data_IF_014854183678
#
_entry.id   IF_014854183678
#
_cell.length_a   1.000
_cell.length_b   1.000
_cell.length_c   1.000
_cell.angle_alpha   90.00
_cell.angle_beta   90.00
_cell.angle_gamma   90.00
#
_symmetry.space_group_name_H-M   'P 1'
#
loop_
_entity.id
_entity.type
_entity.pdbx_description
1 polymer ?
#
# COMPACT_ATOMS: atom_id res chain seq x y z
N UNK A 1 41.89 10.68 -20.27
CA UNK A 1 40.40 10.85 -20.65
C UNK A 1 39.94 9.36 -19.77
N UNK A 2 38.73 10.22 -18.76
CA UNK A 2 38.15 8.69 -18.07
C UNK A 2 36.91 9.21 -17.92
N UNK A 3 36.06 7.99 -17.94
CA UNK A 3 35.01 8.17 -17.99
C UNK A 3 34.46 8.17 -16.72
N UNK A 4 33.82 8.57 -16.19
CA UNK A 4 32.72 8.62 -14.88
C UNK A 4 32.00 7.72 -14.65
N UNK A 5 32.41 6.87 -14.13
CA UNK A 5 31.74 5.49 -13.22
C UNK A 5 30.22 6.11 -13.07
N UNK A 6 28.92 5.38 -13.45
CA UNK A 6 27.49 5.77 -13.57
C UNK A 6 27.24 4.58 -11.79
N UNK A 7 27.13 5.47 -10.65
CA UNK A 7 26.72 5.17 -9.25
C UNK A 7 25.53 5.24 -9.76
N UNK A 8 24.62 4.22 -10.14
CA UNK A 8 22.97 3.78 -9.87
C UNK A 8 23.24 3.75 -8.15
N UNK A 9 22.52 5.29 -8.02
CA UNK A 9 21.89 5.28 -6.34
C UNK A 9 20.73 4.53 -6.46
N UNK A 10 21.08 4.01 -5.30
CA UNK A 10 20.01 2.51 -4.86
C UNK A 10 19.21 3.50 -4.70
N UNK A 11 18.18 3.60 -5.09
CA UNK A 11 17.00 4.21 -4.06
C UNK A 11 16.82 2.96 -2.90
N UNK A 12 16.96 3.65 -1.71
CA UNK A 12 16.46 3.64 -0.04
C UNK A 12 15.40 2.80 -0.25
N UNK A 13 15.05 1.50 -0.55
CA UNK A 13 13.93 0.72 -0.01
C UNK A 13 13.74 0.27 1.28
N UNK A 14 12.84 1.73 2.28
CA UNK A 14 12.65 1.11 3.57
C UNK A 14 11.95 -0.26 3.53
N UNK A 15 12.97 -1.07 4.09
CA UNK A 15 12.85 -2.56 4.28
C UNK A 15 11.33 -2.39 5.80
N UNK A 16 10.23 -2.70 5.51
CA UNK A 16 9.49 -2.50 6.31
C UNK A 16 9.19 -4.06 6.96
N UNK A 17 9.96 -4.30 8.01
CA UNK A 17 9.94 -5.47 8.83
C UNK A 17 8.63 -5.31 9.67
N UNK A 18 8.10 -6.22 9.74
CA UNK A 18 6.75 -6.86 10.34
C UNK A 18 6.27 -8.10 10.39
N UNK A 19 6.70 -8.54 12.02
CA UNK A 19 6.16 -9.45 12.92
C UNK A 19 4.94 -10.12 12.29
N UNK A 20 3.90 -9.34 11.33
CA UNK A 20 2.47 -9.84 11.54
C UNK A 20 2.22 -9.62 10.27
N UNK A 21 2.01 -10.21 9.30
CA UNK A 21 2.07 -9.49 7.51
C UNK A 21 0.59 -10.29 7.26
N UNK A 22 -0.52 -9.34 6.48
CA UNK A 22 -1.53 -9.68 6.08
C UNK A 22 -1.69 -9.27 4.20
N UNK A 23 -1.50 -10.21 3.48
CA UNK A 23 -1.92 -9.96 2.22
C UNK A 23 -3.21 -10.33 1.74
N UNK A 24 -3.38 -8.94 0.92
CA UNK A 24 -5.25 -9.30 0.00
C UNK A 24 -5.27 -8.43 -0.87
N UNK A 25 -6.06 -8.50 -1.69
CA UNK A 25 -6.17 -8.41 -2.64
C UNK A 25 -7.09 -6.92 -2.69
N UNK A 26 -7.53 -6.32 -1.96
CA UNK A 26 -7.83 -4.99 -1.64
C UNK A 26 -7.25 -4.24 -0.10
N UNK A 27 -6.53 -3.11 -0.40
CA UNK A 27 -6.64 -2.47 1.13
C UNK A 27 -7.80 -2.82 1.86
N UNK A 28 -7.64 -2.38 3.18
CA UNK A 28 -8.52 -1.90 3.96
C UNK A 28 -9.88 -0.72 4.22
N UNK A 29 -8.86 0.39 3.54
CA UNK A 29 -9.31 1.37 2.75
C UNK A 29 -9.90 1.66 1.41
N UNK A 30 -10.66 2.60 0.96
CA UNK A 30 -11.17 2.79 -0.21
C UNK A 30 -10.56 4.02 -0.34
N UNK A 31 -9.61 4.10 -1.47
CA UNK A 31 -9.85 5.81 -1.91
C UNK A 31 -11.07 6.19 -2.52
N UNK A 32 -11.41 7.58 -2.26
CA UNK A 32 -12.43 8.08 -2.45
C UNK A 32 -11.99 10.03 -2.78
N UNK A 33 -12.17 10.42 -4.07
CA UNK A 33 -12.13 11.79 -4.70
C UNK A 33 -12.73 12.55 -4.34
N UNK A 34 -13.04 13.45 -3.25
CA UNK A 34 -14.16 14.77 -3.53
C UNK A 34 -13.91 15.23 -4.62
N UNK A 35 -14.90 16.29 -4.45
CA UNK A 35 -15.69 17.20 -5.61
C UNK A 35 -14.78 17.88 -5.80
N UNK A 36 -13.52 18.40 -4.88
CA UNK A 36 -12.45 19.52 -5.02
C UNK A 36 -11.17 18.97 -5.81
N UNK A 37 -10.97 17.32 -6.19
CA UNK A 37 -10.16 16.42 -6.38
C UNK A 37 -8.85 16.12 -5.32
N UNK A 38 -9.24 16.36 -3.84
CA UNK A 38 -8.70 16.17 -3.10
C UNK A 38 -8.81 14.25 -2.65
N UNK A 39 -7.76 13.41 -2.65
CA UNK A 39 -7.64 12.37 -1.98
C UNK A 39 -8.03 11.92 -0.69
N UNK A 40 -8.88 11.48 -0.18
CA UNK A 40 -9.14 10.88 0.95
C UNK A 40 -9.46 9.34 1.04
N UNK A 41 -9.28 9.15 2.20
CA UNK A 41 -9.31 7.53 1.92
C UNK A 41 -10.43 6.79 3.38
N UNK A 42 -11.41 6.01 2.92
CA UNK A 42 -12.33 5.24 4.05
C UNK A 42 -12.09 4.23 4.00
N UNK A 43 -12.03 3.82 5.17
CA UNK A 43 -12.45 2.41 5.93
C UNK A 43 -13.64 1.53 4.79
N UNK A 44 -13.27 0.53 4.17
CA UNK A 44 -14.04 -0.12 3.28
C UNK A 44 -15.28 -1.25 4.26
N UNK A 45 -15.80 -1.33 4.11
CA UNK A 45 -17.10 -2.16 4.72
C UNK A 45 -17.28 -3.74 3.93
N UNK A 46 -16.45 -4.40 4.93
CA UNK A 46 -15.79 -5.78 4.15
C UNK A 46 -15.81 -6.73 5.15
N UNK A 47 -15.96 -7.84 5.01
CA UNK A 47 -16.18 -8.99 6.12
C UNK A 47 -14.50 -9.36 6.70
N UNK A 48 -13.61 -9.26 5.48
CA UNK A 48 -12.60 -9.45 5.75
C UNK A 48 -11.73 -8.00 6.99
N UNK A 49 -12.17 -7.29 6.44
CA UNK A 49 -11.58 -5.97 6.81
C UNK A 49 -11.56 -5.97 8.49
N UNK A 50 -13.25 -6.00 8.85
CA UNK A 50 -13.96 -6.33 9.91
C UNK A 50 -13.15 -6.92 11.05
N UNK A 51 -12.92 -8.46 10.37
CA UNK A 51 -12.11 -9.25 11.23
C UNK A 51 -10.78 -9.34 11.53
N UNK A 52 -9.85 -8.66 10.74
CA UNK A 52 -8.88 -8.98 10.99
C UNK A 52 -8.19 -7.43 11.43
N UNK A 53 -8.85 -6.25 11.26
CA UNK A 53 -8.66 -4.99 12.17
C UNK A 53 -8.40 -4.79 13.26
N UNK A 54 -8.84 -5.58 14.11
CA UNK A 54 -9.14 -5.83 15.20
C UNK A 54 -7.62 -6.50 15.78
N UNK A 55 -7.11 -7.56 15.11
CA UNK A 55 -6.08 -8.58 15.30
C UNK A 55 -4.58 -7.31 15.00
N UNK A 56 -4.36 -6.70 13.92
CA UNK A 56 -3.74 -5.99 13.22
C UNK A 56 -3.22 -4.21 14.53
N UNK A 57 -4.59 -3.85 14.93
CA UNK A 57 -4.53 -3.59 16.30
C UNK A 57 -4.07 -3.44 17.01
N UNK A 58 -4.55 -4.57 17.72
CA UNK A 58 -3.59 -5.03 19.40
C UNK A 58 -2.02 -5.88 18.52
N UNK A 59 -1.88 -6.03 17.53
CA UNK A 59 -0.34 -7.38 17.37
C UNK A 59 0.70 -6.29 16.21
N UNK A 60 0.08 -5.03 15.86
CA UNK A 60 0.82 -4.77 15.02
C UNK A 60 1.09 -5.02 13.46
N UNK A 61 2.08 -4.30 12.83
CA UNK A 61 2.18 -5.25 11.60
C UNK A 61 1.88 -4.60 10.56
N UNK A 62 2.14 -5.19 9.46
CA UNK A 62 1.74 -4.72 7.89
C UNK A 62 0.63 -5.36 6.94
N UNK A 63 -0.22 -4.45 6.12
CA UNK A 63 -0.85 -4.38 5.51
C UNK A 63 -0.74 -4.51 4.02
N UNK A 64 -0.46 -5.68 3.62
CA UNK A 64 -0.46 -5.55 2.08
C UNK A 64 -1.59 -5.55 1.06
N UNK A 65 -1.69 -4.63 0.24
CA UNK A 65 -2.78 -4.95 -0.80
C UNK A 65 -2.93 -3.75 -2.01
N UNK A 66 -3.60 -4.25 -2.66
CA UNK A 66 -4.11 -3.01 -3.98
C UNK A 66 -4.97 -2.10 -3.49
N UNK A 67 -4.85 -0.72 -3.85
CA UNK A 67 -5.56 0.75 -3.26
C UNK A 67 -6.69 0.84 -4.37
N UNK A 68 -6.66 0.01 -5.54
CA UNK A 68 -7.92 -0.05 -6.40
C UNK A 68 -7.90 0.73 -7.62
N UNK A 69 -6.68 1.83 -7.65
CA UNK A 69 -6.18 2.31 -8.98
C UNK A 69 -4.53 2.25 -9.54
N UNK A 70 -4.98 1.95 -11.21
CA UNK A 70 -3.99 1.33 -11.93
C UNK A 70 -2.68 2.95 -12.04
N UNK A 71 -1.76 2.55 -12.31
CA UNK A 71 -0.43 3.23 -12.56
C UNK A 71 0.09 4.38 -11.54
N UNK A 72 -0.82 4.13 -10.03
CA UNK A 72 -0.60 5.37 -9.10
C UNK A 72 0.29 5.04 -8.10
N UNK A 73 0.95 5.59 -7.89
CA UNK A 73 2.09 5.14 -7.19
C UNK A 73 1.60 5.80 -5.43
N UNK A 74 1.76 5.13 -4.50
CA UNK A 74 1.14 5.21 -3.29
C UNK A 74 2.21 4.73 -2.01
N UNK A 75 2.96 5.61 -1.88
CA UNK A 75 3.91 5.79 -0.33
C UNK A 75 3.31 4.67 0.97
N UNK A 76 3.70 3.73 1.60
CA UNK A 76 3.59 3.25 2.81
C UNK A 76 3.19 4.03 3.41
N UNK A 77 2.01 3.74 4.52
CA UNK A 77 2.15 4.72 5.90
C UNK A 77 1.02 3.67 6.92
N UNK A 78 1.63 4.33 8.10
CA UNK A 78 0.82 4.32 9.38
C UNK A 78 -0.75 4.66 9.34
N UNK A 79 -1.57 3.52 9.89
CA UNK A 79 -2.88 3.30 9.75
C UNK A 79 -3.15 2.66 11.36
N UNK A 80 -3.94 3.57 12.32
CA UNK A 80 -4.51 2.75 13.40
C UNK A 80 -3.34 1.89 13.72
N UNK A 81 -1.93 1.92 14.08
CA UNK A 81 -1.39 1.34 14.74
C UNK A 81 -0.58 0.06 13.57
N UNK A 82 -1.09 -0.29 12.57
CA UNK A 82 -0.29 -0.43 11.60
C UNK A 82 0.17 0.06 10.37
N UNK A 83 0.81 -0.85 9.94
CA UNK A 83 1.58 0.15 8.49
C UNK A 83 0.81 -0.51 7.06
N UNK A 84 0.25 0.17 6.52
CA UNK A 84 -0.33 -0.02 4.71
C UNK A 84 0.70 -0.03 4.28
N UNK A 85 0.76 -1.08 2.88
CA UNK A 85 2.02 -1.28 2.10
C UNK A 85 1.15 -1.78 1.01
N UNK A 86 0.90 -0.63 0.19
CA UNK A 86 -0.03 -0.60 -1.21
C UNK A 86 0.88 -1.39 -2.62
N UNK A 87 0.38 -2.42 -3.09
CA UNK A 87 1.01 -2.93 -4.07
C UNK A 87 0.79 -2.00 -5.20
N UNK A 88 1.44 -1.82 -6.09
CA UNK A 88 1.40 -0.69 -7.13
C UNK A 88 0.89 -2.25 -8.73
N UNK A 89 -0.08 -1.63 -9.02
CA UNK A 89 -0.76 -2.58 -10.29
C UNK A 89 -0.18 -1.32 -11.31
N UNK A 90 0.37 -1.71 -12.56
CA UNK A 90 0.01 -0.67 -14.07
C UNK A 90 -1.93 -0.99 -14.38
N UNK A 91 -1.98 -0.88 -15.38
CA UNK A 91 -3.40 -0.47 -16.02
C UNK A 91 -2.97 -1.57 -16.91
N UNK A 92 -1.59 -2.56 -17.45
CA UNK A 92 -1.43 -3.50 -18.42
C UNK A 92 -1.61 -5.04 -17.31
N UNK A 93 -0.78 -4.58 -16.07
CA UNK A 93 -1.37 -5.77 -14.85
C UNK A 93 -2.49 -6.02 -14.35
N UNK A 94 -3.69 -5.16 -14.26
CA UNK A 94 -4.86 -4.84 -14.29
C UNK A 94 -6.06 -5.60 -15.22
N UNK A 95 -5.84 -5.54 -16.40
CA UNK A 95 -6.64 -5.17 -17.59
C UNK A 95 -6.53 -7.37 -17.73
N UNK A 96 -5.01 -7.43 -17.58
CA UNK A 96 -4.56 -9.55 -17.67
C UNK A 96 -4.93 -10.05 -16.68
N UNK A 97 -5.51 -9.88 -15.91
CA UNK A 97 -6.17 -10.67 -14.39
C UNK A 97 -7.78 -10.99 -14.52
#
# INVERSE_FOLDING_TARGET
MKLPSVRCNQSQEDQVSASFVVVANRLPVDRTTDDDGAVSWRTSPGGLVTALEPVMRAKGGAWVGWHGAPDEKIDGFDHDGYTIVPVQLSTQEYEEY
#
